data_IF_699480325778
#
_entry.id   IF_699480325778
#
_cell.length_a   1.000
_cell.length_b   1.000
_cell.length_c   1.000
_cell.angle_alpha   90.00
_cell.angle_beta   90.00
_cell.angle_gamma   90.00
#
_symmetry.space_group_name_H-M   'P 1'
#
loop_
_entity.id
_entity.type
_entity.pdbx_description
1 polymer ?
#
# COMPACT_ATOMS: atom_id res chain seq x y z
N UNK A 1 2.23 1.42 -16.81
CA UNK A 1 2.58 1.29 -15.00
C UNK A 1 1.17 0.65 -15.03
N UNK A 2 1.03 -0.63 -14.06
CA UNK A 2 0.14 -1.48 -13.31
C UNK A 2 -0.67 -0.69 -12.34
N UNK A 3 -2.15 -0.32 -12.49
CA UNK A 3 -2.53 -0.38 -10.96
C UNK A 3 -2.58 -1.34 -9.90
N UNK A 4 -2.47 -0.91 -8.56
CA UNK A 4 -2.32 -1.90 -7.10
C UNK A 4 -2.76 -1.30 -6.36
N UNK A 5 -2.67 -1.96 -4.92
CA UNK A 5 -3.30 -1.37 -3.68
C UNK A 5 -2.46 -2.36 -2.94
N UNK A 6 -1.97 -1.52 -1.79
CA UNK A 6 -1.26 -2.70 -0.80
C UNK A 6 -2.32 -2.66 0.65
N UNK A 7 -2.51 -3.53 1.40
CA UNK A 7 -3.51 -3.05 2.25
C UNK A 7 -1.92 -3.56 3.61
N UNK A 8 -2.00 -2.32 4.46
CA UNK A 8 -1.14 -2.46 5.76
C UNK A 8 -1.80 -3.03 6.87
N UNK A 9 -1.44 -4.11 7.11
CA UNK A 9 -2.20 -4.68 8.71
C UNK A 9 -1.77 -3.93 9.73
N UNK A 10 -3.13 -3.72 10.50
CA UNK A 10 -2.99 -3.52 11.66
C UNK A 10 -3.14 -2.01 12.05
N UNK A 11 -3.08 -0.65 11.05
CA UNK A 11 -3.77 0.62 11.38
C UNK A 11 -4.72 1.01 11.93
N UNK A 12 -4.89 1.62 13.00
CA UNK A 12 -6.00 1.51 13.22
C UNK A 12 -7.14 0.95 13.87
N UNK A 13 -6.64 -0.15 14.49
CA UNK A 13 -7.11 -1.09 15.28
C UNK A 13 -7.15 -0.78 16.61
N UNK A 14 -8.50 -0.91 17.11
CA UNK A 14 -8.75 -0.99 18.57
C UNK A 14 -8.04 0.28 19.29
N UNK A 15 -7.80 1.70 19.08
CA UNK A 15 -7.53 2.52 19.34
C UNK A 15 -5.85 2.79 19.25
N UNK A 16 -5.25 1.48 18.87
CA UNK A 16 -3.92 2.16 18.60
C UNK A 16 -3.13 1.59 17.04
N UNK A 17 -1.96 2.09 17.17
CA UNK A 17 -1.62 2.37 15.98
C UNK A 17 -1.92 3.84 14.95
N UNK A 18 -2.69 4.44 15.40
CA UNK A 18 -3.27 5.76 14.61
C UNK A 18 -2.20 6.92 13.78
N UNK A 19 -1.62 6.13 13.01
CA UNK A 19 -0.76 7.06 12.42
C UNK A 19 -1.57 8.15 11.04
N UNK A 20 -1.45 9.60 11.04
CA UNK A 20 -1.76 10.25 10.25
C UNK A 20 -1.77 9.39 8.94
N UNK A 21 -2.65 9.61 7.77
CA UNK A 21 -2.31 9.96 6.04
C UNK A 21 -0.99 10.44 6.13
N UNK A 22 -1.29 11.95 6.26
CA UNK A 22 -0.21 12.32 5.46
C UNK A 22 1.51 11.68 6.38
N UNK A 23 1.63 11.51 7.28
CA UNK A 23 3.04 11.07 7.92
C UNK A 23 2.95 9.51 7.20
N UNK A 24 1.98 9.00 7.07
CA UNK A 24 2.28 7.10 6.06
C UNK A 24 2.76 7.83 4.52
N UNK A 25 1.97 8.84 4.05
CA UNK A 25 1.80 9.07 2.31
C UNK A 25 3.97 9.74 2.44
N UNK A 26 4.13 10.76 3.74
CA UNK A 26 5.35 11.15 3.49
C UNK A 26 6.77 10.15 3.90
N UNK A 27 6.14 9.24 4.16
CA UNK A 27 7.20 7.83 4.48
C UNK A 27 7.30 7.27 3.12
N UNK A 28 5.98 7.18 1.84
CA UNK A 28 6.22 6.36 0.92
C UNK A 28 6.85 7.28 -0.05
N UNK A 29 7.11 8.41 -0.10
CA UNK A 29 7.41 9.29 -0.89
C UNK A 29 8.94 8.81 -1.29
N UNK A 30 9.77 8.19 -0.60
CA UNK A 30 11.20 7.97 -0.64
C UNK A 30 11.12 6.77 -1.10
N UNK A 31 10.05 5.91 -1.52
CA UNK A 31 9.99 4.25 -2.39
C UNK A 31 9.60 4.68 -3.90
N UNK A 32 9.13 6.31 -4.26
CA UNK A 32 9.10 6.49 -5.41
C UNK A 32 10.33 6.96 -6.61
N UNK A 33 9.57 5.89 -7.77
CA UNK A 33 11.17 6.22 -9.10
C UNK A 33 9.99 5.77 -9.92
N UNK A 34 10.69 5.46 -11.06
CA UNK A 34 10.10 5.40 -12.12
C UNK A 34 9.71 4.03 -12.35
N UNK A 35 9.60 2.98 -11.60
CA UNK A 35 8.98 1.96 -11.43
C UNK A 35 8.13 2.01 -10.31
N UNK A 36 7.54 2.58 -9.59
CA UNK A 36 6.38 2.71 -8.58
C UNK A 36 6.59 4.13 -8.77
N UNK A 37 5.17 4.27 -8.00
CA UNK A 37 4.70 5.49 -8.25
C UNK A 37 3.07 5.93 -7.02
N UNK A 38 3.49 6.42 -5.73
CA UNK A 38 2.16 6.40 -5.36
C UNK A 38 1.54 7.62 -5.22
N UNK A 39 -0.38 6.95 -5.62
CA UNK A 39 -1.42 6.94 -5.98
C UNK A 39 -1.95 7.96 -4.87
N UNK A 40 -1.83 7.83 -3.99
CA UNK A 40 -2.84 7.96 -2.82
C UNK A 40 -3.01 7.14 -1.19
N UNK A 41 -4.00 7.36 -0.74
CA UNK A 41 -4.52 5.92 0.74
C UNK A 41 -5.91 6.17 0.25
N UNK A 42 -6.96 5.09 0.37
CA UNK A 42 -8.21 4.72 1.14
C UNK A 42 -8.23 4.56 2.78
N UNK A 43 -8.61 5.50 3.77
CA UNK A 43 -9.11 5.46 4.81
C UNK A 43 -7.41 5.40 5.23
N UNK A 44 -6.94 4.93 6.26
CA UNK A 44 -5.08 4.84 6.39
C UNK A 44 -4.19 3.82 6.53
N UNK A 45 -4.61 2.65 6.15
CA UNK A 45 -4.33 1.36 5.69
C UNK A 45 -3.96 0.73 4.31
N UNK A 46 -4.82 1.91 3.48
CA UNK A 46 -5.05 0.93 2.00
C UNK A 46 -4.44 2.03 1.25
N UNK A 47 -2.98 1.77 0.85
CA UNK A 47 -2.32 2.60 -0.24
C UNK A 47 -2.63 1.91 -1.63
N UNK A 48 -2.53 3.10 -2.27
CA UNK A 48 -3.06 3.01 -3.78
C UNK A 48 -1.68 3.30 -4.66
N UNK A 49 -1.13 2.71 -5.72
CA UNK A 49 0.11 2.65 -6.46
C UNK A 49 0.04 2.28 -7.55
N UNK A 50 0.52 2.53 -8.69
CA UNK A 50 1.12 2.58 -9.99
C UNK A 50 2.84 1.34 -9.82
N UNK A 51 2.61 0.06 -10.29
CA UNK A 51 3.73 -0.13 -10.64
C UNK A 51 4.42 -0.48 -12.53
N UNK A 52 5.64 -0.76 -12.84
CA UNK A 52 6.31 -0.91 -13.62
C UNK A 52 6.24 -2.33 -13.95
N UNK A 53 6.00 -2.49 -15.63
CA UNK A 53 5.91 -3.79 -15.91
C UNK A 53 6.76 -5.23 -15.28
N UNK A 54 8.36 -4.91 -15.38
CA UNK A 54 8.66 -5.82 -14.75
C UNK A 54 9.39 -5.78 -13.10
N UNK A 55 8.06 -5.08 -12.43
CA UNK A 55 8.25 -5.59 -11.06
C UNK A 55 6.89 -6.08 -10.85
N UNK A 56 7.20 -7.32 -9.34
CA UNK A 56 6.34 -7.80 -8.30
C UNK A 56 5.30 -7.17 -7.79
N UNK A 57 3.91 -6.91 -7.89
CA UNK A 57 3.12 -6.40 -6.72
C UNK A 57 3.70 -6.93 -5.11
N UNK A 58 4.17 -8.26 -4.49
CA UNK A 58 4.72 -8.23 -3.72
C UNK A 58 6.15 -7.45 -3.29
N UNK A 59 7.12 -7.05 -4.49
CA UNK A 59 8.17 -5.85 -4.56
C UNK A 59 7.79 -4.90 -3.52
N UNK A 60 6.72 -4.33 -4.36
CA UNK A 60 6.12 -3.09 -3.93
C UNK A 60 5.83 -3.12 -2.43
N UNK A 61 5.25 -4.30 -2.09
CA UNK A 61 4.72 -4.57 -0.66
C UNK A 61 5.78 -4.61 0.37
N UNK A 62 6.51 -4.89 -0.12
CA UNK A 62 8.14 -5.32 0.80
C UNK A 62 8.75 -3.88 0.92
N UNK A 63 8.88 -3.25 -0.17
CA UNK A 63 9.13 -1.73 -0.09
C UNK A 63 8.25 -1.03 0.71
N UNK A 64 7.19 -1.23 0.90
CA UNK A 64 6.26 -0.20 1.60
C UNK A 64 6.57 -0.54 3.33
N UNK A 65 6.64 -1.84 3.44
CA UNK A 65 7.07 -2.51 5.08
C UNK A 65 8.04 -1.59 5.17
N UNK A 66 9.52 -2.03 4.51
CA UNK A 66 10.88 -1.18 4.97
C UNK A 66 10.36 0.04 5.00
N UNK A 67 9.56 0.53 4.09
CA UNK A 67 9.98 2.29 4.29
C UNK A 67 9.00 3.09 5.62
N UNK A 68 8.06 1.78 5.91
CA UNK A 68 7.24 2.33 7.14
C UNK A 68 7.99 1.76 8.69
N UNK A 69 8.58 0.68 7.99
CA UNK A 69 9.45 0.01 9.52
C UNK A 69 10.70 1.09 10.19
N UNK A 70 11.19 1.72 8.82
CA UNK A 70 12.21 2.95 8.96
C UNK A 70 12.03 4.13 9.74
N UNK A 71 10.22 4.54 9.37
CA UNK A 71 9.91 5.58 9.55
C UNK A 71 9.27 5.46 11.10
N UNK A 72 8.44 4.48 11.43
CA UNK A 72 8.07 4.44 12.88
C UNK A 72 8.74 3.46 13.47
N UNK A 73 9.90 2.84 13.33
CA UNK A 73 11.03 1.83 14.09
C UNK A 73 10.00 0.99 14.84
N UNK A 74 8.96 0.45 14.06
CA UNK A 74 8.39 -0.92 14.65
C UNK A 74 7.77 -2.11 13.09
N UNK A 75 7.57 -2.78 13.29
CA UNK A 75 7.34 -3.76 12.03
C UNK A 75 6.20 -3.91 11.23
N UNK A 76 6.00 -3.95 9.81
CA UNK A 76 4.71 -3.29 8.90
C UNK A 76 4.42 -4.86 8.31
N UNK A 77 3.29 -5.30 7.90
CA UNK A 77 3.17 -6.18 7.29
C UNK A 77 2.00 -6.09 6.61
N UNK A 78 2.34 -5.80 5.14
CA UNK A 78 1.92 -5.21 3.80
C UNK A 78 1.59 -6.63 3.11
N UNK A 79 0.34 -6.62 2.29
CA UNK A 79 -0.26 -7.42 1.20
C UNK A 79 -0.78 -6.84 0.29
N UNK A 80 0.06 -6.91 -1.01
CA UNK A 80 -0.69 -6.21 -2.20
C UNK A 80 -1.27 -7.38 -3.39
N UNK A 81 -2.26 -6.53 -4.14
CA UNK A 81 -3.23 -7.29 -4.87
C UNK A 81 -2.93 -6.15 -6.38
N UNK A 82 -3.11 -6.79 -7.57
CA UNK A 82 -3.78 -5.86 -8.91
C UNK A 82 -4.81 -5.36 -8.40
N UNK A 83 -5.20 -4.42 -9.18
CA UNK A 83 -6.19 -3.28 -9.34
C UNK A 83 -7.30 -4.40 -10.33
N UNK A 84 -6.98 -5.07 -11.11
CA UNK A 84 -7.45 -6.11 -11.82
C UNK A 84 -8.14 -7.27 -11.28
N UNK A 85 -7.88 -7.52 -10.26
CA UNK A 85 -7.71 -8.40 -9.00
C UNK A 85 -9.45 -8.13 -8.04
N UNK A 86 -9.21 -6.98 -7.67
CA UNK A 86 -10.76 -6.24 -7.02
C UNK A 86 -11.63 -6.11 -7.86
N UNK A 87 -11.16 -5.40 -8.61
CA UNK A 87 -12.04 -5.20 -9.99
C UNK A 87 -12.95 -6.37 -10.21
N UNK A 88 -12.35 -7.68 -10.15
CA UNK A 88 -13.19 -9.15 -9.84
C UNK A 88 -13.64 -9.34 -8.93
N UNK A 89 -13.58 -9.42 -8.27
CA UNK A 89 -14.28 -9.30 -6.33
C UNK A 89 -15.35 -8.30 -6.75
N UNK A 90 -15.17 -7.29 -6.55
CA UNK A 90 -16.14 -6.33 -6.57
C UNK A 90 -17.65 -7.05 -7.69
N UNK A 91 -17.04 -7.16 -8.78
CA UNK A 91 -18.26 -7.71 -9.42
C UNK A 91 -18.90 -8.63 -8.88
N UNK A 92 -18.38 -9.77 -8.44
CA UNK A 92 -18.67 -11.10 -7.95
C UNK A 92 -19.93 -10.95 -7.08
N UNK A 93 -19.49 -10.01 -6.42
CA UNK A 93 -19.99 -9.59 -4.87
C UNK A 93 -21.56 -8.46 -4.96
N UNK A 94 -21.02 -8.28 -6.20
CA UNK A 94 -22.39 -7.33 -6.22
C UNK A 94 -23.75 -8.19 -7.50
N UNK A 95 -23.30 -9.40 -7.86
CA UNK A 95 -24.08 -10.27 -8.40
C UNK A 95 -24.20 -11.08 -7.13
#
# INVERSE_FOLDING_TARGET
MKPGIAFIRGIGMFGKRNYSRQKILNCLKKIENRNIKILGMYGNDNILFLKGESIHYATVGRKIEKSLEKCFNEKFYVTTRAGSTLNGLVKNIKN
#
